data_IF_816443066028
#
_entry.id   IF_816443066028
#
_cell.length_a   1.000
_cell.length_b   1.000
_cell.length_c   1.000
_cell.angle_alpha   90.00
_cell.angle_beta   90.00
_cell.angle_gamma   90.00
#
_symmetry.space_group_name_H-M   'P 1'
#
loop_
_entity.id
_entity.type
_entity.pdbx_description
1 polymer ?
#
# COMPACT_ATOMS: atom_id res chain seq x y z
N UNK A 1 -6.04 -15.59 18.11
CA UNK A 1 -5.15 -14.23 18.78
C UNK A 1 -5.49 -12.94 17.91
N UNK A 2 -5.76 -11.68 18.81
CA UNK A 2 -6.22 -10.09 17.93
C UNK A 2 -4.52 -9.98 17.34
N UNK A 3 -4.52 -9.72 15.75
CA UNK A 3 -3.53 -9.29 15.37
C UNK A 3 -3.49 -7.71 14.92
N UNK A 4 -2.47 -6.79 15.97
CA UNK A 4 -2.60 -5.32 15.03
C UNK A 4 -1.13 -5.26 15.11
N UNK A 5 -1.18 -4.20 13.72
CA UNK A 5 0.07 -3.71 12.82
C UNK A 5 -0.11 -2.05 13.40
N UNK A 6 -1.08 -1.18 13.47
CA UNK A 6 -0.48 -0.33 14.45
C UNK A 6 -0.48 -0.72 15.78
N UNK A 7 0.63 0.14 16.67
CA UNK A 7 0.86 0.10 18.31
C UNK A 7 0.41 1.86 18.76
N UNK A 8 0.26 2.50 17.80
CA UNK A 8 0.30 4.05 18.46
C UNK A 8 -0.45 4.66 17.27
N UNK A 9 -1.69 5.28 17.94
CA UNK A 9 -2.67 6.30 17.58
C UNK A 9 -2.19 7.52 17.79
N UNK A 10 -2.22 8.89 16.77
CA UNK A 10 -1.60 10.29 17.64
C UNK A 10 -3.41 10.72 18.21
N UNK A 11 -3.07 11.16 18.79
CA UNK A 11 -4.29 11.78 19.92
C UNK A 11 -5.01 13.26 18.60
N UNK A 12 -6.02 13.07 18.35
CA UNK A 12 -6.56 13.82 17.03
C UNK A 12 -7.48 14.71 18.10
N UNK A 13 -7.60 16.34 17.75
CA UNK A 13 -8.21 17.03 17.68
C UNK A 13 -9.38 16.78 16.51
N UNK A 14 -10.61 16.84 16.57
CA UNK A 14 -11.47 16.58 16.01
C UNK A 14 -11.55 17.54 14.28
N UNK A 15 -10.75 17.36 13.23
CA UNK A 15 -10.48 18.44 12.10
C UNK A 15 -11.69 18.83 11.27
N UNK A 16 -11.83 19.91 11.33
CA UNK A 16 -13.11 20.45 10.14
C UNK A 16 -13.43 19.67 8.80
N UNK A 17 -14.18 18.90 8.98
CA UNK A 17 -14.92 18.55 7.82
C UNK A 17 -14.74 19.42 6.23
N UNK A 18 -14.99 20.39 6.24
CA UNK A 18 -14.79 21.40 4.79
C UNK A 18 -14.20 21.04 4.48
N UNK A 19 -12.39 20.78 5.25
CA UNK A 19 -11.13 20.64 4.41
C UNK A 19 -11.06 19.35 3.59
N UNK A 20 -10.68 19.42 2.06
CA UNK A 20 -10.05 18.20 1.61
C UNK A 20 -9.06 17.91 2.31
N UNK A 21 -8.63 16.59 2.95
CA UNK A 21 -7.11 16.49 3.05
C UNK A 21 -7.02 14.75 2.40
N UNK A 22 -5.47 15.59 2.55
CA UNK A 22 -4.65 13.59 1.90
C UNK A 22 -4.56 12.96 2.49
N UNK A 23 -5.18 11.47 2.55
CA UNK A 23 -5.55 10.44 3.94
C UNK A 23 -4.58 9.09 2.82
N UNK A 24 -3.36 8.50 3.43
CA UNK A 24 -2.85 7.18 3.32
C UNK A 24 -2.97 6.75 4.32
N UNK A 25 -3.48 5.39 4.79
CA UNK A 25 -2.71 4.39 5.68
C UNK A 25 -2.27 3.50 5.45
N UNK A 26 -0.83 3.65 6.03
CA UNK A 26 0.15 2.53 6.28
C UNK A 26 1.10 1.47 7.66
N UNK A 27 1.09 0.25 7.12
CA UNK A 27 2.11 -0.10 8.22
C UNK A 27 3.32 -0.85 7.66
N UNK A 28 4.37 -0.93 8.25
CA UNK A 28 5.39 -1.67 8.21
C UNK A 28 6.06 -2.82 8.59
N UNK A 29 5.80 -3.87 8.75
CA UNK A 29 6.16 -5.17 9.37
C UNK A 29 7.44 -5.44 9.01
N UNK A 30 8.80 -5.87 9.86
CA UNK A 30 9.74 -6.96 9.38
C UNK A 30 9.59 -8.12 10.55
N UNK A 31 10.37 -9.35 9.73
CA UNK A 31 10.12 -10.43 10.05
C UNK A 31 11.18 -10.85 10.18
N UNK A 32 11.36 -12.11 11.43
CA UNK A 32 13.02 -12.59 11.28
C UNK A 32 13.48 -13.62 10.16
N UNK A 33 12.49 -14.11 9.27
CA UNK A 33 11.85 -14.58 8.61
C UNK A 33 11.97 -14.52 7.08
N UNK A 34 12.64 -14.99 5.85
CA UNK A 34 11.89 -14.20 4.64
C UNK A 34 10.33 -14.63 4.46
N UNK A 35 10.32 -13.73 4.12
CA UNK A 35 8.34 -13.58 3.83
C UNK A 35 8.02 -14.18 2.32
N UNK A 36 8.94 -13.80 1.68
CA UNK A 36 8.68 -15.02 0.32
C UNK A 36 9.56 -16.57 0.17
N UNK A 37 9.60 -16.74 1.18
CA UNK A 37 10.45 -18.02 1.03
C UNK A 37 9.62 -19.33 1.04
N UNK A 38 9.80 -20.21 0.22
CA UNK A 38 8.90 -21.48 -0.10
C UNK A 38 8.50 -21.77 0.88
N UNK A 39 9.44 -22.95 2.19
CA UNK A 39 9.31 -23.55 2.70
C UNK A 39 8.76 -22.79 4.01
N UNK A 40 8.98 -21.84 4.49
CA UNK A 40 9.01 -20.82 5.79
C UNK A 40 8.08 -19.95 5.59
N UNK A 41 7.93 -19.26 4.68
CA UNK A 41 7.33 -18.05 3.98
C UNK A 41 5.73 -17.76 4.77
N UNK A 42 5.88 -16.56 4.06
CA UNK A 42 4.11 -15.95 4.42
C UNK A 42 3.30 -16.68 2.80
N UNK A 43 2.46 -18.04 3.28
CA UNK A 43 1.60 -18.35 2.08
C UNK A 43 0.32 -17.43 1.70
N UNK A 44 0.24 -17.45 0.28
CA UNK A 44 -0.92 -16.35 -0.57
C UNK A 44 -1.89 -15.95 0.01
N UNK A 45 -2.43 -17.58 0.77
CA UNK A 45 -4.27 -17.47 1.76
C UNK A 45 -3.34 -16.55 2.50
N UNK A 46 -2.52 -16.69 3.48
CA UNK A 46 -2.25 -15.66 5.08
C UNK A 46 -2.04 -14.26 4.19
N UNK A 47 -1.60 -13.92 3.34
CA UNK A 47 -0.94 -12.65 2.60
C UNK A 47 -2.54 -11.81 2.30
N UNK A 48 -3.74 -12.63 2.10
CA UNK A 48 -4.75 -12.31 1.92
C UNK A 48 -5.63 -12.13 3.28
N UNK A 49 -5.76 -12.95 4.28
CA UNK A 49 -5.70 -12.70 5.61
C UNK A 49 -5.27 -11.09 6.10
N UNK A 50 -3.95 -11.32 5.89
CA UNK A 50 -3.45 -9.78 6.32
C UNK A 50 -3.90 -8.62 6.03
N UNK A 51 -4.14 -8.76 4.18
CA UNK A 51 -4.69 -7.35 3.86
C UNK A 51 -6.43 -7.30 4.12
N UNK A 52 -6.98 -8.47 4.95
CA UNK A 52 -7.92 -8.48 5.47
C UNK A 52 -8.05 -7.53 6.62
N UNK A 53 -6.99 -8.33 7.34
CA UNK A 53 -7.11 -7.60 9.01
C UNK A 53 -6.36 -6.39 8.90
N UNK A 54 -5.91 -5.76 8.13
CA UNK A 54 -5.23 -4.24 7.83
C UNK A 54 -6.55 -3.61 7.75
N UNK A 55 -7.80 -3.98 6.39
CA UNK A 55 -8.19 -3.15 5.91
C UNK A 55 -9.60 -2.88 7.30
N UNK A 56 -10.65 -4.50 7.79
CA UNK A 56 -11.07 -4.23 8.95
C UNK A 56 -10.93 -4.23 10.71
N UNK A 57 -9.79 -5.06 10.85
CA UNK A 57 -9.95 -5.19 12.19
C UNK A 57 -9.55 -4.58 13.24
N UNK A 58 -9.76 -3.16 13.68
CA UNK A 58 -9.26 -2.22 14.26
C UNK A 58 -7.98 -1.50 13.41
N UNK A 59 -8.01 -1.63 12.56
CA UNK A 59 -6.79 -1.07 11.68
C UNK A 59 -7.57 0.08 10.81
N UNK A 60 -7.20 0.39 9.28
CA UNK A 60 -7.84 1.10 8.94
C UNK A 60 -8.85 1.90 8.78
N UNK A 61 -10.08 0.70 8.50
CA UNK A 61 -11.52 1.49 9.23
C UNK A 61 -12.09 2.01 10.41
N UNK A 62 -11.40 1.38 11.81
CA UNK A 62 -11.22 2.10 12.69
C UNK A 62 -10.44 3.05 12.90
N UNK A 63 -9.39 3.15 12.19
CA UNK A 63 -8.46 4.70 12.10
C UNK A 63 -9.26 5.94 11.50
N UNK A 64 -10.05 5.48 10.44
CA UNK A 64 -10.63 6.17 9.66
C UNK A 64 -11.76 6.87 10.37
N UNK A 65 -12.20 5.71 11.52
CA UNK A 65 -13.63 6.05 12.52
C UNK A 65 -12.87 7.20 13.77
N UNK A 66 -11.78 6.82 14.33
CA UNK A 66 -11.07 7.11 15.02
C UNK A 66 -10.97 8.61 15.05
N UNK A 67 -10.03 9.51 13.69
CA UNK A 67 -10.11 10.18 13.23
C UNK A 67 -11.51 10.90 12.41
N UNK A 68 -12.48 10.63 12.60
CA UNK A 68 -14.24 11.02 12.35
C UNK A 68 -13.84 11.35 10.78
N UNK A 69 -13.30 10.59 9.81
CA UNK A 69 -12.71 11.04 8.29
C UNK A 69 -14.60 10.66 8.10
N UNK A 70 -14.95 11.55 6.79
CA UNK A 70 -16.27 12.01 6.59
C UNK A 70 -16.33 10.25 5.59
N UNK A 71 -17.35 9.27 5.11
CA UNK A 71 -17.34 8.31 4.38
C UNK A 71 -16.85 8.90 3.05
N UNK A 72 -16.92 9.90 2.44
CA UNK A 72 -16.77 10.01 0.92
C UNK A 72 -14.89 10.34 0.72
N UNK A 73 -14.43 10.66 2.27
CA UNK A 73 -12.95 10.86 2.22
C UNK A 73 -12.35 9.53 2.72
N UNK A 74 -13.22 8.45 3.44
CA UNK A 74 -12.70 7.23 3.35
C UNK A 74 -12.09 6.40 2.47
N UNK A 75 -10.29 5.89 2.31
CA UNK A 75 -10.45 5.16 1.73
C UNK A 75 -11.03 3.41 1.57
N UNK A 76 -11.52 2.82 1.10
CA UNK A 76 -12.09 1.39 0.39
C UNK A 76 -10.99 0.31 0.25
N UNK A 77 -9.61 0.82 -0.07
CA UNK A 77 -8.79 -0.54 -0.21
C UNK A 77 -7.41 -0.59 0.76
N UNK A 78 -7.10 -1.48 0.94
CA UNK A 78 -6.14 -1.56 1.62
C UNK A 78 -5.21 -3.17 0.87
N UNK A 79 -3.48 -2.52 0.61
CA UNK A 79 -2.85 -3.53 -0.30
C UNK A 79 -1.93 -4.05 0.79
N UNK A 80 -1.61 -5.21 0.60
CA UNK A 80 0.20 -5.84 1.19
C UNK A 80 0.63 -6.01 0.35
N UNK A 81 1.80 -5.40 0.08
CA UNK A 81 2.90 -5.61 -0.69
C UNK A 81 4.01 -6.35 0.36
N UNK A 82 4.56 -7.67 0.37
CA UNK A 82 4.86 -8.91 0.72
C UNK A 82 6.37 -8.82 -0.41
N UNK A 83 7.84 -8.84 0.14
CA UNK A 83 9.56 -8.67 -0.29
C UNK A 83 10.44 -9.25 0.84
N UNK A 84 11.28 -10.24 0.28
CA UNK A 84 12.51 -10.06 1.37
C UNK A 84 11.74 -10.45 2.50
N UNK A 85 12.30 -9.70 3.98
CA UNK A 85 11.78 -10.09 5.10
C UNK A 85 10.44 -9.47 5.78
N UNK A 86 10.30 -8.19 4.67
CA UNK A 86 9.16 -6.79 4.93
C UNK A 86 7.74 -7.55 4.40
N UNK A 87 6.44 -6.50 5.14
CA UNK A 87 5.39 -6.48 4.43
C UNK A 87 5.10 -4.88 4.60
N UNK A 88 4.68 -4.33 3.69
CA UNK A 88 4.26 -3.16 3.81
C UNK A 88 3.05 -3.17 3.24
N UNK A 89 1.59 -2.56 4.45
CA UNK A 89 0.68 -2.28 4.12
C UNK A 89 0.02 -0.94 3.62
N UNK A 90 -0.77 -0.84 2.74
CA UNK A 90 -0.87 0.85 2.37
C UNK A 90 -2.20 0.73 1.49
N UNK A 91 -3.11 1.96 2.12
CA UNK A 91 -4.28 2.24 1.45
C UNK A 91 -4.10 2.31 0.32
N UNK A 92 -5.31 2.56 -0.13
CA UNK A 92 -5.59 3.84 -1.54
C UNK A 92 -5.49 5.06 -1.26
N UNK A 93 -5.07 6.10 -1.71
CA UNK A 93 -5.04 7.66 -1.43
C UNK A 93 -6.04 8.28 -1.48
N UNK A 94 -7.03 8.83 -0.43
CA UNK A 94 -7.71 10.24 -0.32
C UNK A 94 -7.37 11.35 -0.73
N UNK A 95 -7.53 12.27 -1.67
CA UNK A 95 -7.47 13.91 -1.89
C UNK A 95 -6.84 14.04 -3.37
N UNK A 96 -5.70 14.63 -3.08
CA UNK A 96 -4.94 15.04 -4.33
C UNK A 96 -3.48 14.11 -4.86
N UNK A 97 -3.50 13.34 -6.14
CA UNK A 97 -3.14 12.52 -6.92
C UNK A 97 -0.81 12.60 -5.99
N UNK A 98 -0.82 12.11 -4.95
CA UNK A 98 0.80 12.25 -4.68
C UNK A 98 1.53 11.36 -6.04
N UNK A 99 1.07 10.32 -6.32
CA UNK A 99 2.15 9.87 -7.78
C UNK A 99 2.24 10.69 -8.66
N UNK A 100 1.53 11.75 -9.20
CA UNK A 100 1.15 13.12 -10.52
C UNK A 100 2.21 14.15 -9.91
N UNK A 101 1.43 14.46 -8.70
CA UNK A 101 1.99 16.12 -8.29
C UNK A 101 3.65 16.10 -7.52
N UNK A 102 4.05 14.61 -7.07
CA UNK A 102 5.45 14.69 -6.39
C UNK A 102 6.30 14.08 -7.41
N UNK A 103 6.61 14.48 -8.59
CA UNK A 103 7.46 14.41 -9.70
C UNK A 103 8.82 14.07 -9.46
N UNK A 104 9.53 13.30 -9.90
CA UNK A 104 10.94 12.63 -9.67
C UNK A 104 10.78 11.54 -8.60
N UNK A 105 9.86 10.66 -8.58
CA UNK A 105 10.00 9.10 -7.87
C UNK A 105 10.20 7.94 -8.45
N UNK A 106 10.48 7.50 -8.15
CA UNK A 106 10.59 5.97 -9.09
C UNK A 106 9.23 5.27 -9.90
N UNK A 107 8.12 5.86 -8.97
CA UNK A 107 6.84 5.53 -8.82
C UNK A 107 6.02 6.29 -9.67
N UNK A 108 6.49 7.59 -9.95
CA UNK A 108 6.09 8.24 -10.84
C UNK A 108 6.99 8.42 -12.32
N UNK A 109 7.90 7.47 -12.59
CA UNK A 109 9.20 7.46 -13.77
C UNK A 109 7.96 6.23 -13.64
N UNK A 110 7.63 5.22 -13.00
CA UNK A 110 6.89 3.51 -13.63
C UNK A 110 5.58 3.72 -14.21
N UNK A 111 4.87 5.13 -13.74
CA UNK A 111 3.45 5.37 -14.52
C UNK A 111 3.64 6.17 -15.67
N UNK A 112 4.96 6.76 -16.33
CA UNK A 112 5.32 7.49 -17.03
C UNK A 112 5.59 6.40 -18.20
N UNK A 113 6.65 5.01 -17.91
CA UNK A 113 6.20 4.07 -18.61
C UNK A 113 5.16 3.43 -19.29
N UNK A 114 4.42 3.21 -18.19
CA UNK A 114 3.07 2.86 -18.19
C UNK A 114 2.23 3.41 -19.45
N UNK A 115 2.41 4.88 -19.15
CA UNK A 115 2.18 5.36 -19.94
C UNK A 115 2.25 5.17 -21.65
N UNK A 116 3.66 5.70 -21.77
CA UNK A 116 4.44 5.53 -23.07
C UNK A 116 4.16 3.59 -23.63
N UNK A 117 3.58 2.89 -22.93
CA UNK A 117 3.51 0.97 -23.51
C UNK A 117 1.66 1.20 -23.34
N UNK A 118 1.24 1.93 -22.82
CA UNK A 118 -0.40 2.33 -23.21
C UNK A 118 -0.70 3.10 -24.76
N UNK A 119 0.12 4.47 -24.66
CA UNK A 119 0.24 4.90 -25.80
C UNK A 119 0.92 3.82 -27.17
N UNK A 120 1.75 3.31 -27.15
CA UNK A 120 2.57 2.16 -28.20
C UNK A 120 1.01 1.14 -28.28
N UNK A 121 0.71 0.54 -27.21
CA UNK A 121 -0.34 -0.68 -27.59
C UNK A 121 -1.78 -0.06 -28.09
N UNK A 122 -2.37 1.11 -27.85
CA UNK A 122 -3.64 1.93 -27.63
C UNK A 122 -3.57 3.05 -28.85
N UNK A 123 -2.73 3.59 -29.06
CA UNK A 123 -2.32 4.64 -29.73
C UNK A 123 -3.05 5.90 -28.94
N UNK A 124 -2.83 5.82 -27.90
CA UNK A 124 -4.08 7.14 -27.25
C UNK A 124 -3.07 7.14 -25.52
N UNK A 125 -3.06 8.66 -25.74
CA UNK A 125 -2.89 9.36 -24.40
C UNK A 125 -3.81 9.08 -22.92
N UNK A 126 -2.84 8.64 -22.35
CA UNK A 126 -4.07 7.91 -20.78
C UNK A 126 -3.45 8.51 -19.71
N UNK A 127 -3.75 8.55 -18.79
CA UNK A 127 -3.62 8.49 -16.96
C UNK A 127 -4.30 7.47 -16.67
N UNK A 128 -3.21 6.89 -15.13
CA UNK A 128 -3.60 5.55 -14.55
C UNK A 128 -5.42 5.78 -14.23
N UNK A 129 -6.20 4.54 -14.20
CA UNK A 129 -7.64 4.71 -13.82
C UNK A 129 -7.89 5.57 -12.53
N UNK A 130 -6.76 4.98 -12.01
CA UNK A 130 -6.96 5.55 -9.95
C UNK A 130 -6.50 6.91 -9.80
N UNK A 131 -6.05 7.57 -11.29
CA UNK A 131 -5.28 8.52 -10.58
C UNK A 131 -3.65 8.36 -10.02
N UNK A 132 -2.89 7.76 -10.19
CA UNK A 132 -1.91 7.20 -9.16
C UNK A 132 -1.94 6.94 -8.04
N UNK A 133 -2.89 6.80 -7.55
CA UNK A 133 -3.84 6.22 -5.87
C UNK A 133 -4.07 5.02 -5.51
N UNK A 134 -3.59 4.13 -5.90
CA UNK A 134 -4.07 3.35 -5.76
C UNK A 134 -3.24 2.02 -4.77
N UNK A 135 -3.87 1.78 -3.78
CA UNK A 135 -3.12 1.09 -2.95
C UNK A 135 -1.27 0.08 -3.23
N UNK A 136 -1.58 0.00 -4.30
CA UNK A 136 -0.18 -1.23 -5.01
C UNK A 136 0.79 0.19 -5.61
N UNK A 137 0.43 1.39 -5.71
CA UNK A 137 1.16 2.26 -6.05
C UNK A 137 2.14 3.08 -4.47
N UNK A 138 0.76 3.22 -3.62
CA UNK A 138 1.19 3.73 -2.52
C UNK A 138 2.01 2.97 -1.61
N UNK A 139 1.74 1.36 -2.15
CA UNK A 139 3.04 0.67 -1.16
C UNK A 139 4.74 0.53 -1.47
N UNK A 140 4.40 1.14 -3.16
CA UNK A 140 5.72 0.85 -4.17
C UNK A 140 6.85 2.50 -3.43
N UNK A 141 5.22 3.48 -3.07
CA UNK A 141 6.36 4.47 -3.09
C UNK A 141 6.77 4.41 -1.78
N UNK A 142 5.72 3.97 -0.58
CA UNK A 142 6.41 3.27 0.48
C UNK A 142 8.12 2.44 0.67
N UNK A 143 7.85 1.97 -0.29
CA UNK A 143 9.13 1.07 -0.34
C UNK A 143 10.08 2.04 -0.50
N UNK A 144 9.94 2.34 -1.83
CA UNK A 144 11.28 3.21 -2.02
C UNK A 144 11.51 4.57 -1.16
N UNK A 145 10.86 4.92 -0.29
CA UNK A 145 11.09 5.37 1.34
C UNK A 145 12.29 4.88 2.33
N UNK A 146 11.94 3.88 2.14
CA UNK A 146 12.62 3.08 3.16
C UNK A 146 14.00 2.02 2.64
N UNK A 147 13.81 1.94 1.38
CA UNK A 147 14.37 1.06 0.39
C UNK A 147 15.70 2.29 -0.76
N UNK A 148 15.88 3.27 -0.70
CA UNK A 148 15.84 4.07 -1.56
C UNK A 148 17.32 3.92 -2.43
N UNK A 149 17.08 3.51 -3.83
CA UNK A 149 17.78 3.00 -4.62
C UNK A 149 18.07 1.61 -4.87
N UNK A 150 17.08 1.04 -4.17
CA UNK A 150 17.03 -0.61 -4.30
C UNK A 150 15.92 -0.90 -5.18
N UNK A 151 15.99 -1.68 -6.38
CA UNK A 151 14.74 -1.74 -7.43
C UNK A 151 13.85 -2.98 -6.45
N UNK A 152 12.54 -2.61 -6.63
CA UNK A 152 11.65 -3.62 -5.83
C UNK A 152 11.90 -4.73 -6.83
N UNK A 153 11.51 -4.47 -8.38
CA UNK A 153 11.52 -6.12 -9.15
C UNK A 153 12.74 -6.95 -8.44
N UNK A 154 13.98 -6.58 -8.34
CA UNK A 154 14.84 -7.43 -7.76
C UNK A 154 14.35 -8.71 -6.39
N UNK A 155 13.21 -8.31 -5.83
CA UNK A 155 12.89 -8.63 -4.42
C UNK A 155 11.63 -9.38 -4.49
N UNK A 156 11.49 -9.98 -5.58
CA UNK A 156 10.66 -10.85 -6.22
C UNK A 156 9.19 -10.48 -5.27
N UNK A 157 8.57 -9.38 -5.90
CA UNK A 157 7.25 -8.80 -4.87
C UNK A 157 6.12 -9.50 -4.75
N UNK A 158 5.05 -9.83 -3.64
CA UNK A 158 3.89 -10.17 -4.23
C UNK A 158 2.85 -9.18 -3.65
N UNK A 159 2.16 -9.14 -4.32
CA UNK A 159 1.10 -7.91 -3.95
C UNK A 159 -0.32 -8.47 -3.65
N UNK A 160 -1.58 -8.25 -2.60
CA UNK A 160 -2.53 -8.50 -2.33
C UNK A 160 -3.74 -7.86 -1.84
N UNK A 161 -4.75 -6.86 -2.54
CA UNK A 161 -5.75 -5.58 -2.33
C UNK A 161 -6.89 -6.21 -2.06
N UNK A 162 -7.24 -5.79 -1.00
CA UNK A 162 -8.62 -5.60 -0.25
C UNK A 162 -9.43 -4.56 -0.55
N UNK A 163 -10.25 -4.76 -1.42
CA UNK A 163 -11.02 -3.31 -1.47
C UNK A 163 -12.73 -4.31 -1.07
N UNK A 164 -13.45 -2.85 -0.41
CA UNK A 164 -14.48 -3.34 0.41
C UNK A 164 -14.96 -4.07 1.34
N UNK A 165 -13.84 -4.94 1.59
CA UNK A 165 -13.55 -6.43 2.18
C UNK A 165 -13.60 -7.69 1.09
N UNK A 166 -14.05 -6.99 0.13
CA UNK A 166 -13.14 -8.34 -1.36
C UNK A 166 -12.00 -8.51 -1.27
N UNK A 167 -11.14 -9.41 -2.14
CA UNK A 167 -10.22 -9.78 -2.78
C UNK A 167 -10.26 -9.21 -4.23
N UNK A 168 -9.37 -8.04 -4.48
CA UNK A 168 -9.67 -7.68 -6.15
C UNK A 168 -8.07 -7.35 -6.72
N UNK A 169 -8.32 -8.29 -7.53
CA UNK A 169 -7.07 -7.67 -8.76
C UNK A 169 -6.74 -6.52 -8.71
N UNK A 170 -5.81 -5.81 -8.98
CA UNK A 170 -5.14 -5.06 -9.61
C UNK A 170 -6.06 -4.16 -10.80
N UNK A 171 -6.96 -3.11 -10.47
CA UNK A 171 -7.23 -2.55 -11.47
C UNK A 171 -7.14 -2.87 -12.82
N UNK A 172 -7.87 -2.82 -14.46
CA UNK A 172 -7.56 -2.56 -15.43
C UNK A 172 -8.84 -1.63 -15.75
N UNK A 173 -8.63 -0.94 -17.20
CA UNK A 173 -10.03 -0.61 -18.09
C UNK A 173 -10.41 -1.33 -19.13
N UNK A 174 -11.46 -1.99 -18.79
CA UNK A 174 -11.76 -3.27 -19.69
C UNK A 174 -12.24 -2.30 -20.81
N UNK A 175 -12.75 -0.99 -21.16
CA UNK A 175 -12.99 -0.12 -22.35
C UNK A 175 -11.88 0.00 -23.36
N UNK A 176 -10.32 -0.15 -22.63
CA UNK A 176 -9.38 0.23 -23.25
C UNK A 176 -9.10 1.95 -23.68
N UNK A 177 -9.74 2.69 -22.51
CA UNK A 177 -9.43 4.14 -22.50
C UNK A 177 -8.54 4.36 -21.14
N UNK A 178 -8.48 3.66 -20.17
CA UNK A 178 -7.10 3.88 -19.55
C UNK A 178 -6.23 2.45 -18.89
N UNK A 179 -4.42 2.91 -18.52
CA UNK A 179 -4.35 1.98 -18.50
C UNK A 179 -4.32 1.97 -16.16
N UNK A 180 -4.20 0.88 -16.42
CA UNK A 180 -4.57 0.71 -14.58
C UNK A 180 -3.27 -0.08 -13.71
N UNK A 181 -3.35 -0.46 -12.67
CA UNK A 181 -2.92 -1.39 -12.07
C UNK A 181 -2.20 -2.76 -12.00
N UNK A 182 -2.74 -3.52 -13.36
CA UNK A 182 -2.76 -4.37 -13.93
C UNK A 182 -1.36 -4.43 -14.87
N UNK A 183 -1.22 -2.80 -15.39
CA UNK A 183 0.58 -2.53 -16.11
C UNK A 183 1.09 -2.40 -14.89
N UNK A 184 0.85 -1.76 -13.97
CA UNK A 184 1.88 -1.06 -13.19
C UNK A 184 2.15 -2.70 -12.51
N UNK A 185 1.70 -3.32 -11.66
CA UNK A 185 2.49 -4.51 -11.40
C UNK A 185 3.45 -5.06 -11.98
N UNK A 186 2.86 -5.37 -13.37
CA UNK A 186 3.78 -5.73 -14.39
C UNK A 186 5.14 -5.12 -14.82
N UNK A 187 4.82 -3.49 -14.53
CA UNK A 187 6.02 -3.13 -14.82
C UNK A 187 7.27 -3.26 -13.77
N UNK A 188 7.07 -3.48 -12.56
CA UNK A 188 7.87 -4.18 -11.06
C UNK A 188 7.60 -5.38 -10.99
N UNK A 189 7.52 -6.09 -11.89
CA UNK A 189 7.73 -7.97 -11.76
C UNK A 189 6.49 -8.32 -10.53
N UNK A 190 5.79 -7.88 -9.86
CA UNK A 190 5.26 -7.94 -8.65
C UNK A 190 3.82 -8.94 -9.04
N UNK A 191 3.76 -10.16 -8.50
CA UNK A 191 3.66 -11.34 -8.67
C UNK A 191 1.79 -10.91 -7.96
N UNK A 192 0.92 -10.80 -8.54
CA UNK A 192 -0.45 -10.14 -7.81
C UNK A 192 -0.53 -12.16 -7.60
N UNK A 193 -0.97 -11.86 -6.23
CA UNK A 193 -1.71 -13.01 -5.00
C UNK A 193 -2.93 -13.24 -5.94
N UNK A 194 -3.58 -15.14 -6.37
CA UNK A 194 -4.61 -15.57 -6.88
C UNK A 194 -6.15 -14.95 -6.04
N UNK A 195 -6.43 -14.24 -6.54
CA UNK A 195 -7.93 -13.95 -5.65
C UNK A 195 -8.78 -14.64 -5.54
N UNK A 196 -9.04 -16.36 -6.43
CA UNK A 196 -9.52 -17.46 -5.81
C UNK A 196 -9.10 -18.64 -4.58
N UNK A 197 -7.97 -17.54 -3.92
CA UNK A 197 -6.90 -18.45 -2.94
C UNK A 197 -7.87 -17.52 -1.50
N UNK A 198 -8.53 -18.78 -0.60
CA UNK A 198 -8.47 -18.90 0.78
C UNK A 198 -7.81 -18.21 1.48
N UNK A 199 -8.94 -17.38 2.99
CA UNK A 199 -8.31 -16.79 3.28
C UNK A 199 -7.63 -17.75 4.42
N UNK A 200 -6.81 -17.70 5.00
CA UNK A 200 -5.93 -18.52 6.09
C UNK A 200 -5.35 -17.74 7.20
N UNK A 201 -5.96 -18.42 8.38
CA UNK A 201 -5.62 -17.70 9.40
C UNK A 201 -4.32 -17.99 10.00
N UNK A 202 -3.69 -16.79 10.60
CA UNK A 202 -2.12 -16.54 10.72
C UNK A 202 -2.19 -16.06 12.74
N UNK A 203 -1.16 -16.15 12.65
CA UNK A 203 -0.27 -15.16 13.99
C UNK A 203 0.97 -14.50 13.84
N UNK A 204 1.11 -13.49 13.83
CA UNK A 204 2.53 -12.38 13.54
C UNK A 204 3.38 -13.07 14.39
N UNK A 205 3.70 -13.62 15.69
CA UNK A 205 4.43 -14.33 16.56
C UNK A 205 4.99 -15.18 15.80
N UNK A 206 4.81 -15.93 14.76
CA UNK A 206 5.09 -17.54 14.27
C UNK A 206 5.00 -17.49 12.86
N UNK A 207 4.48 -16.41 11.77
CA UNK A 207 4.30 -16.71 10.51
C UNK A 207 6.08 -15.73 10.02
N UNK A 208 6.79 -16.31 9.31
CA UNK A 208 8.15 -15.83 8.62
C UNK A 208 8.87 -15.86 9.72
N UNK A 209 8.99 -17.15 10.67
CA UNK A 209 9.81 -16.38 12.03
C UNK A 209 9.42 -15.40 13.26
N UNK A 210 8.57 -15.38 12.73
CA UNK A 210 7.56 -13.88 14.01
C UNK A 210 8.82 -13.03 13.87
N UNK A 211 7.31 -11.69 14.25
CA UNK A 211 7.52 -10.26 13.71
C UNK A 211 9.09 -9.60 14.57
N UNK A 212 10.04 -9.01 13.77
CA UNK A 212 10.89 -8.30 14.87
C UNK A 212 10.62 -7.06 14.86
N UNK A 213 10.12 -6.55 14.22
CA UNK A 213 9.36 -4.65 14.03
C UNK A 213 8.33 -4.55 13.51
N UNK A 214 7.74 -3.65 13.84
CA UNK A 214 6.57 -3.22 13.70
C UNK A 214 6.79 -0.83 13.68
N UNK A 215 6.41 -0.39 12.49
CA UNK A 215 6.25 0.17 12.35
C UNK A 215 5.62 1.03 11.48
N UNK A 216 5.28 2.43 10.71
CA UNK A 216 4.54 3.03 10.44
C UNK A 216 5.34 3.61 9.12
N UNK A 217 5.17 3.73 7.99
CA UNK A 217 5.61 4.93 6.95
C UNK A 217 5.05 6.23 6.85
N UNK A 218 5.37 7.25 7.02
CA UNK A 218 4.91 8.29 6.50
C UNK A 218 4.76 8.54 5.06
N UNK A 219 4.42 9.20 3.68
CA UNK A 219 4.43 9.44 2.64
C UNK A 219 4.59 10.48 2.40
N UNK A 220 4.60 11.62 3.23
CA UNK A 220 4.98 12.85 3.89
C UNK A 220 6.34 12.97 5.03
N UNK A 221 8.16 13.36 4.88
CA UNK A 221 7.80 13.86 5.71
C UNK A 221 7.75 15.24 6.04
N UNK A 222 7.20 15.89 7.25
CA UNK A 222 7.41 17.30 7.66
C UNK A 222 8.66 16.75 9.06
N UNK A 223 9.91 17.22 8.70
CA UNK A 223 11.20 17.46 9.86
C UNK A 223 9.77 18.17 11.16
N UNK A 224 9.55 17.69 11.96
CA UNK A 224 9.08 18.89 12.95
C UNK A 224 10.54 19.10 13.57
N UNK A 225 10.37 20.86 12.49
CA UNK A 225 11.17 22.15 13.23
C UNK A 225 11.16 22.03 14.70
N UNK A 226 11.27 21.86 15.80
CA UNK A 226 10.74 22.13 17.24
C UNK A 226 12.05 21.18 18.05
N UNK A 227 13.27 21.47 17.02
CA UNK A 227 14.48 21.33 17.86
C UNK A 227 15.39 22.92 18.02
N UNK A 228 15.45 23.29 19.32
CA UNK A 228 16.41 24.57 19.83
C UNK A 228 16.00 25.75 19.68
N UNK A 229 15.11 26.35 20.31
CA UNK A 229 15.03 27.81 20.67
C UNK A 229 15.29 28.05 21.91
N UNK A 230 16.87 27.56 22.60
CA UNK A 230 17.36 27.70 23.46
C UNK A 230 18.89 28.49 23.04
N UNK A 231 19.17 29.50 23.05
CA UNK A 231 20.60 30.39 23.15
C UNK A 231 19.97 31.73 23.21
#
# INVERSE_FOLDING_TARGET
MINYYARTWPNVDPKDSTVIRNWVFSSHLKFEGLVNDETNGIEDEQLWQIALTGYNYNEMQASQEAYLIPKRQRSKAMTVLAFDHELILASSQKGESFSYYYTDTPVAKALERCQVTWRRDFGKESIHKNEGKCGEEMAAHLYYLVHPGKSLSSQKPRVATIVGGKRTDPCTDNKGEKFGCSTFVQEYGIDVVDANKEFKEFSLSEIAGGIEKRSQIQLCYSPDTSSNSKK
#
